data_IF_335318093394
#
_entry.id   IF_335318093394
#
_cell.length_a   1.000
_cell.length_b   1.000
_cell.length_c   1.000
_cell.angle_alpha   90.00
_cell.angle_beta   90.00
_cell.angle_gamma   90.00
#
_symmetry.space_group_name_H-M   'P 1'
#
loop_
_entity.id
_entity.type
_entity.pdbx_description
1 polymer ?
#
# COMPACT_ATOMS: atom_id res chain seq x y z
N UNK A 1 14.97 -21.12 53.17
CA UNK A 1 14.90 -21.68 51.54
C UNK A 1 14.22 -20.41 51.07
N UNK A 2 15.71 -19.77 50.55
CA UNK A 2 15.31 -18.26 49.82
C UNK A 2 14.44 -18.65 48.59
N UNK A 3 13.65 -18.25 48.56
CA UNK A 3 12.64 -18.13 47.07
C UNK A 3 12.71 -16.62 46.35
N UNK A 4 13.63 -16.01 45.77
CA UNK A 4 14.46 -15.17 45.19
C UNK A 4 13.01 -13.91 44.84
N UNK A 5 13.16 -13.03 44.76
CA UNK A 5 12.10 -12.07 44.07
C UNK A 5 11.92 -12.36 42.87
N UNK A 6 11.54 -12.82 42.09
CA UNK A 6 11.16 -13.03 40.64
C UNK A 6 11.35 -11.46 40.24
N UNK A 7 11.76 -10.99 39.32
CA UNK A 7 11.23 -10.14 38.60
C UNK A 7 10.14 -10.13 37.75
N UNK A 8 8.98 -10.07 38.48
CA UNK A 8 7.86 -9.30 37.82
C UNK A 8 8.29 -7.81 37.77
N UNK A 9 9.80 -7.44 36.80
CA UNK A 9 9.62 -6.46 35.90
C UNK A 9 8.14 -6.64 34.66
N UNK A 10 6.99 -6.23 35.38
CA UNK A 10 6.24 -5.99 34.39
C UNK A 10 6.57 -5.62 33.53
N UNK A 11 6.86 -5.77 32.11
CA UNK A 11 7.14 -5.72 30.69
C UNK A 11 5.43 -5.12 30.08
N UNK A 12 5.57 -3.74 30.56
CA UNK A 12 4.57 -2.94 30.07
C UNK A 12 5.20 -2.91 28.45
N UNK A 13 3.78 -3.57 28.03
CA UNK A 13 4.08 -3.45 26.77
C UNK A 13 4.31 -2.79 25.91
N UNK A 14 5.32 -2.00 25.39
CA UNK A 14 6.36 -0.86 25.13
C UNK A 14 4.96 -0.16 24.07
N UNK A 15 4.52 0.62 24.43
CA UNK A 15 3.34 0.73 23.55
C UNK A 15 3.35 1.79 22.58
N UNK A 16 4.56 2.07 22.44
CA UNK A 16 5.10 2.71 21.11
C UNK A 16 5.51 1.51 19.99
N UNK A 17 6.05 0.54 20.57
CA UNK A 17 6.26 -0.99 19.69
C UNK A 17 4.67 -1.18 19.20
N UNK A 18 3.64 -1.62 19.87
CA UNK A 18 2.69 -1.54 19.33
C UNK A 18 1.80 -0.56 18.34
N UNK A 19 1.79 0.81 18.45
CA UNK A 19 1.30 1.67 17.76
C UNK A 19 2.15 1.49 16.52
N UNK A 20 3.48 1.52 16.40
CA UNK A 20 4.57 1.39 15.09
C UNK A 20 3.78 0.52 14.30
N UNK A 21 4.11 -0.98 15.26
CA UNK A 21 3.43 -2.01 13.88
C UNK A 21 2.10 -2.00 13.45
N UNK A 22 1.11 -1.00 14.10
CA UNK A 22 -0.49 -1.27 13.73
C UNK A 22 0.27 -0.07 12.70
N UNK A 23 0.79 0.89 12.57
CA UNK A 23 0.87 2.08 11.58
C UNK A 23 1.95 1.58 10.06
N UNK A 24 2.38 0.31 10.52
CA UNK A 24 2.57 -0.28 9.07
C UNK A 24 2.26 -1.18 8.21
N UNK A 25 0.95 -1.70 9.62
CA UNK A 25 0.51 -2.97 8.89
C UNK A 25 -0.61 -1.48 7.72
N UNK A 26 -1.33 -0.69 8.51
CA UNK A 26 -2.31 0.50 7.48
C UNK A 26 -0.90 1.05 6.82
N UNK A 27 -0.02 0.92 6.59
CA UNK A 27 1.02 1.52 5.43
C UNK A 27 0.89 0.03 4.16
N UNK A 28 1.16 -1.04 4.76
CA UNK A 28 1.04 -1.64 3.58
C UNK A 28 -0.18 -2.44 2.98
N UNK A 29 -1.09 -1.88 3.69
CA UNK A 29 -2.28 -2.10 3.43
C UNK A 29 -2.78 -0.87 2.67
N UNK A 30 -2.36 -0.02 3.22
CA UNK A 30 -3.03 1.64 1.93
C UNK A 30 -1.76 1.83 0.99
N UNK A 31 -0.70 1.56 1.41
CA UNK A 31 0.18 1.97 -0.27
C UNK A 31 0.29 -0.23 -0.72
N UNK A 32 -0.40 -0.86 -0.50
CA UNK A 32 -0.39 -2.35 -0.85
C UNK A 32 -1.54 -2.01 -2.16
N UNK A 33 -2.84 -1.34 -1.69
CA UNK A 33 -3.95 -1.81 -2.57
C UNK A 33 -4.02 -0.24 -3.61
N UNK A 34 -4.34 0.65 -2.80
CA UNK A 34 -4.48 1.76 -3.50
C UNK A 34 -3.39 2.02 -4.97
N UNK A 35 -1.97 1.76 -4.96
CA UNK A 35 -0.92 2.29 -5.56
C UNK A 35 -1.47 0.66 -7.12
N UNK A 36 -1.55 -0.50 -6.35
CA UNK A 36 -2.07 -1.41 -7.30
C UNK A 36 -3.44 -0.88 -8.05
N UNK A 37 -4.14 -0.31 -7.59
CA UNK A 37 -5.78 0.17 -8.06
C UNK A 37 -5.28 1.07 -8.92
N UNK A 38 -4.05 2.27 -8.78
CA UNK A 38 -4.02 3.13 -9.01
C UNK A 38 -3.45 2.68 -10.63
N UNK A 39 -2.29 1.75 -10.30
CA UNK A 39 -1.57 1.18 -11.65
C UNK A 39 -2.68 0.07 -12.73
N UNK A 40 -3.43 -0.42 -12.04
CA UNK A 40 -4.41 -1.15 -12.65
C UNK A 40 -5.43 -0.19 -13.46
N UNK A 41 -6.14 0.86 -12.66
CA UNK A 41 -6.98 1.82 -13.83
C UNK A 41 -5.94 2.53 -14.21
N UNK A 42 -5.25 3.48 -14.41
CA UNK A 42 -4.48 3.91 -15.90
C UNK A 42 -3.47 3.05 -16.82
N UNK A 43 -3.06 1.82 -16.00
CA UNK A 43 -2.61 1.28 -16.89
C UNK A 43 -3.86 0.02 -18.00
N UNK A 44 -5.03 -0.17 -17.69
CA UNK A 44 -5.97 -0.10 -18.12
C UNK A 44 -6.76 0.73 -18.90
N UNK A 45 -6.68 2.01 -18.28
CA UNK A 45 -7.80 3.17 -19.25
C UNK A 45 -6.73 2.92 -20.43
N UNK A 46 -5.03 3.78 -20.38
CA UNK A 46 -4.11 3.47 -20.96
C UNK A 46 -3.99 2.71 -22.13
N UNK A 47 -4.31 1.52 -22.22
CA UNK A 47 -4.00 0.26 -22.80
C UNK A 47 -5.26 0.21 -23.56
N UNK A 48 -6.68 0.30 -22.92
CA UNK A 48 -8.04 0.19 -23.49
C UNK A 48 -8.11 1.75 -25.03
N UNK A 49 -7.24 2.49 -24.75
CA UNK A 49 -7.42 4.12 -25.35
C UNK A 49 -6.49 3.63 -26.51
N UNK A 50 -5.52 2.93 -25.90
CA UNK A 50 -4.16 2.48 -27.45
C UNK A 50 -5.01 0.91 -28.47
N UNK A 51 -5.72 0.05 -27.72
CA UNK A 51 -6.28 -0.33 -28.37
C UNK A 51 -7.44 0.05 -29.50
N UNK A 52 -8.11 1.06 -28.81
CA UNK A 52 -9.25 1.47 -29.74
C UNK A 52 -8.65 2.42 -30.55
N UNK A 53 -7.42 2.80 -30.29
CA UNK A 53 -6.66 3.63 -31.71
C UNK A 53 -6.08 2.83 -32.57
N UNK A 54 -6.03 1.70 -31.93
CA UNK A 54 -5.50 0.29 -33.15
C UNK A 54 -7.12 0.05 -33.91
N UNK A 55 -7.76 0.11 -33.41
CA UNK A 55 -9.53 -0.68 -33.82
C UNK A 55 -10.06 0.97 -34.89
N UNK A 56 -9.81 1.77 -34.33
CA UNK A 56 -10.56 2.61 -34.85
C UNK A 56 -9.96 4.35 -35.94
N UNK A 57 -8.42 3.85 -35.51
CA UNK A 57 -7.08 4.51 -35.96
C UNK A 57 -6.74 5.52 -35.13
N UNK A 58 -5.29 6.11 -35.29
CA UNK A 58 -4.72 6.46 -34.25
C UNK A 58 -5.56 8.16 -33.96
N UNK A 59 -5.11 8.71 -32.99
CA UNK A 59 -5.94 9.60 -32.42
C UNK A 59 -5.22 10.83 -33.62
N UNK A 60 -5.37 11.74 -34.12
CA UNK A 60 -4.36 12.90 -35.46
C UNK A 60 -3.49 13.42 -34.06
N UNK A 61 -2.35 14.15 -35.06
CA UNK A 61 -1.75 15.29 -34.42
C UNK A 61 -3.01 16.68 -34.42
N UNK A 62 -2.59 17.32 -33.10
CA UNK A 62 -2.90 18.74 -33.31
C UNK A 62 -2.73 19.53 -34.40
N UNK A 63 -3.84 19.79 -35.16
CA UNK A 63 -4.18 20.86 -36.16
C UNK A 63 -3.51 22.23 -35.33
N UNK A 64 -2.37 23.04 -35.62
CA UNK A 64 -2.26 23.75 -35.33
C UNK A 64 -2.38 25.11 -36.64
#
# INVERSE_FOLDING_TARGET
MSTSPTDDTFEVPDRAKARRRELVTFAILAFGIWPIVAVGVVGGFGFLVWMYQIVFGPPGPPAH
#
